data_IF_894310204212
#
_entry.id   IF_894310204212
#
_cell.length_a   1.000
_cell.length_b   1.000
_cell.length_c   1.000
_cell.angle_alpha   90.00
_cell.angle_beta   90.00
_cell.angle_gamma   90.00
#
_symmetry.space_group_name_H-M   'P 1'
#
loop_
_entity.id
_entity.type
_entity.pdbx_description
1 polymer ?
#
# COMPACT_ATOMS: atom_id res chain seq x y z
N UNK A 1 30.28 0.73 23.07
CA UNK A 1 28.60 1.01 23.51
C UNK A 1 27.76 0.23 22.35
N UNK A 2 27.37 -0.82 22.45
CA UNK A 2 26.60 -1.79 21.85
C UNK A 2 25.59 -1.02 21.65
N UNK A 3 24.87 -0.32 20.11
CA UNK A 3 23.45 0.00 19.99
C UNK A 3 22.73 -1.29 19.98
N UNK A 4 21.95 -1.37 21.14
CA UNK A 4 20.67 -1.94 20.35
C UNK A 4 20.28 -1.93 19.19
N UNK A 5 20.44 -2.64 18.30
CA UNK A 5 20.17 -2.95 17.07
C UNK A 5 18.53 -3.61 16.95
N UNK A 6 17.86 -3.42 17.92
CA UNK A 6 16.71 -3.94 17.94
C UNK A 6 15.39 -3.24 18.05
N UNK A 7 14.32 -3.71 17.44
CA UNK A 7 13.34 -2.95 17.39
C UNK A 7 12.70 -2.80 19.03
N UNK A 8 12.29 -1.68 19.68
CA UNK A 8 11.49 -1.07 20.91
C UNK A 8 11.00 -2.39 21.73
N UNK A 9 11.15 -2.64 22.73
CA UNK A 9 10.35 -3.73 23.36
C UNK A 9 8.65 -3.23 23.16
N UNK A 10 8.04 -4.04 22.68
CA UNK A 10 6.10 -4.05 22.05
C UNK A 10 6.10 -3.64 21.18
N UNK A 11 7.35 -3.26 20.89
CA UNK A 11 7.21 -2.80 18.40
C UNK A 11 6.30 -3.99 17.96
N UNK A 12 5.28 -3.31 17.06
CA UNK A 12 4.72 -3.85 16.33
C UNK A 12 4.82 -3.76 15.01
N UNK A 13 5.48 -4.88 14.43
CA UNK A 13 5.65 -4.84 12.98
C UNK A 13 4.37 -4.61 11.71
N UNK A 14 4.63 -3.51 11.20
CA UNK A 14 3.40 -3.51 10.20
C UNK A 14 2.79 -4.36 9.09
N UNK A 15 1.69 -4.52 9.00
CA UNK A 15 1.04 -5.29 7.91
C UNK A 15 1.21 -4.62 6.34
N UNK A 16 1.56 -5.45 5.27
CA UNK A 16 1.35 -5.03 4.03
C UNK A 16 0.05 -4.88 3.48
N UNK A 17 -0.81 -3.59 2.72
CA UNK A 17 -1.75 -3.83 1.84
C UNK A 17 -1.42 -3.27 0.57
N UNK A 18 -1.79 -4.47 -0.09
CA UNK A 18 -1.66 -4.15 -1.91
C UNK A 18 -3.04 -3.27 -2.14
N UNK A 19 -2.40 -1.93 -2.53
CA UNK A 19 -3.38 -1.12 -3.11
C UNK A 19 -3.67 -1.00 -4.51
N UNK A 20 -4.96 -1.59 -4.86
CA UNK A 20 -5.05 -1.08 -7.04
C UNK A 20 -5.36 0.08 -6.54
N UNK A 21 -4.74 1.51 -7.65
CA UNK A 21 -4.64 2.54 -7.84
C UNK A 21 -4.38 2.73 -9.12
N UNK A 22 -4.91 4.05 -9.17
CA UNK A 22 -4.52 4.56 -10.94
C UNK A 22 -4.48 6.45 -10.41
N UNK A 23 -4.20 6.84 -11.18
CA UNK A 23 -4.00 8.73 -11.40
C UNK A 23 -4.88 9.09 -12.53
N UNK A 24 -5.59 9.50 -12.47
CA UNK A 24 -6.68 10.58 -13.14
C UNK A 24 -6.03 11.28 -14.09
N UNK A 25 -6.27 10.84 -15.40
CA UNK A 25 -5.44 11.95 -16.53
C UNK A 25 -5.71 12.91 -16.75
N UNK A 26 -7.24 13.46 -16.18
CA UNK A 26 -8.34 14.51 -16.10
C UNK A 26 -7.56 15.52 -15.05
N UNK A 27 -6.59 14.89 -14.44
CA UNK A 27 -6.39 15.68 -12.92
C UNK A 27 -5.36 14.92 -12.13
N UNK A 28 -4.07 14.84 -12.72
CA UNK A 28 -2.73 14.52 -12.28
C UNK A 28 -2.46 14.94 -11.11
N UNK A 29 -2.56 16.64 -10.97
CA UNK A 29 -2.46 17.03 -9.47
C UNK A 29 -2.89 16.58 -8.55
N UNK A 30 -3.50 15.86 -9.00
CA UNK A 30 -4.65 15.23 -6.98
C UNK A 30 -3.80 14.15 -6.59
N UNK A 31 -3.32 13.59 -7.46
CA UNK A 31 -2.33 12.61 -7.35
C UNK A 31 -3.33 10.81 -7.38
N UNK A 32 -3.08 9.65 -6.71
CA UNK A 32 -2.82 8.24 -7.36
C UNK A 32 -5.17 8.52 -6.44
N UNK A 33 -6.04 7.76 -7.29
CA UNK A 33 -6.92 7.16 -6.65
C UNK A 33 -6.99 5.68 -6.39
N UNK A 34 -7.50 5.48 -5.23
CA UNK A 34 -7.68 3.94 -4.74
C UNK A 34 -8.97 3.23 -5.13
N UNK A 35 -8.51 2.33 -6.06
CA UNK A 35 -9.91 1.24 -6.19
C UNK A 35 -9.79 -0.03 -5.43
N UNK A 36 -9.24 -0.31 -4.67
CA UNK A 36 -9.22 -1.65 -3.48
C UNK A 36 -7.98 -1.39 -3.04
N UNK A 37 -7.96 -2.40 -1.75
CA UNK A 37 -6.69 -2.56 -1.06
C UNK A 37 -6.85 -4.06 -0.50
N UNK A 38 -5.88 -4.69 -0.51
CA UNK A 38 -5.52 -6.57 0.25
C UNK A 38 -4.64 -6.79 0.95
N UNK A 39 -4.85 -7.41 1.40
CA UNK A 39 -3.76 -7.90 2.63
C UNK A 39 -2.96 -9.25 1.74
N UNK A 40 -2.85 -9.34 0.97
CA UNK A 40 -2.51 -10.42 -0.37
C UNK A 40 -2.05 -9.60 -1.63
N UNK A 41 -1.17 -10.15 -2.72
CA UNK A 41 -0.40 -9.75 -3.45
C UNK A 41 -1.48 -10.31 -4.53
N UNK A 42 -1.79 -11.56 -4.28
CA UNK A 42 -2.92 -12.01 -4.90
C UNK A 42 -3.86 -11.76 -5.38
N UNK A 43 -4.63 -11.16 -4.51
CA UNK A 43 -6.18 -10.74 -4.52
C UNK A 43 -5.84 -9.23 -5.18
N UNK A 44 -5.03 -8.54 -4.73
CA UNK A 44 -4.62 -7.05 -5.78
C UNK A 44 -4.56 -7.30 -6.75
N UNK A 45 -3.72 -8.68 -7.50
CA UNK A 45 -3.70 -9.10 -9.23
C UNK A 45 -4.63 -9.73 -9.56
N UNK A 46 -5.78 -10.12 -8.89
CA UNK A 46 -7.42 -10.64 -9.49
C UNK A 46 -7.76 -9.25 -9.79
N UNK A 47 -7.88 -8.04 -9.31
CA UNK A 47 -8.48 -7.29 -9.19
C UNK A 47 -8.24 -6.28 -10.43
N UNK A 48 -7.25 -6.36 -10.40
CA UNK A 48 -5.84 -5.42 -11.48
C UNK A 48 -6.18 -6.19 -13.18
N UNK A 49 -5.87 -7.68 -12.69
CA UNK A 49 -6.58 -7.85 -14.56
C UNK A 49 -7.77 -8.03 -14.71
N UNK A 50 -8.86 -7.86 -13.98
CA UNK A 50 -10.64 -8.08 -14.02
C UNK A 50 -10.53 -6.30 -14.68
N UNK A 51 -10.54 -5.48 -13.60
CA UNK A 51 -10.53 -4.32 -14.10
C UNK A 51 -9.95 -3.51 -15.18
N UNK A 52 -8.84 -4.23 -15.74
CA UNK A 52 -8.05 -4.00 -17.25
C UNK A 52 -8.75 -4.98 -17.93
N UNK A 53 -9.11 -6.01 -18.11
CA UNK A 53 -10.05 -6.93 -18.93
C UNK A 53 -11.47 -6.05 -19.49
N UNK A 54 -11.87 -5.76 -18.26
CA UNK A 54 -13.10 -4.50 -17.91
C UNK A 54 -13.35 -3.53 -18.80
N UNK A 55 -11.72 -3.13 -19.80
CA UNK A 55 -11.54 -1.97 -20.31
C UNK A 55 -11.36 -0.83 -19.30
N UNK A 56 -10.88 -0.52 -18.02
CA UNK A 56 -10.73 0.80 -17.25
C UNK A 56 -10.21 1.91 -17.78
N UNK A 57 -10.74 2.69 -18.04
CA UNK A 57 -9.88 4.03 -18.49
C UNK A 57 -9.25 4.87 -18.44
N UNK A 58 -8.12 4.30 -17.37
CA UNK A 58 -6.74 4.80 -17.51
C UNK A 58 -5.91 3.42 -16.82
N UNK A 59 -4.38 3.40 -16.67
CA UNK A 59 -3.82 2.64 -16.52
C UNK A 59 -3.47 2.61 -14.73
N UNK A 60 -3.69 1.08 -14.32
CA UNK A 60 -4.11 0.81 -12.95
C UNK A 60 -2.57 0.41 -12.79
N UNK A 61 -2.05 0.59 -11.21
CA UNK A 61 -0.99 -0.06 -10.79
C UNK A 61 -1.02 -0.57 -9.35
N UNK A 62 -0.35 -1.29 -8.89
CA UNK A 62 -0.71 -2.00 -7.28
C UNK A 62 0.69 -1.14 -6.38
N UNK A 63 0.11 -0.11 -5.44
CA UNK A 63 0.98 0.27 -4.77
C UNK A 63 1.29 -0.62 -3.44
N UNK A 64 2.33 -0.75 -2.71
CA UNK A 64 2.28 -1.22 -1.66
C UNK A 64 2.30 -0.47 -0.08
N UNK A 65 1.38 -0.69 0.98
CA UNK A 65 1.11 0.57 1.95
C UNK A 65 1.73 -0.39 3.01
N UNK A 66 2.65 -0.10 3.92
CA UNK A 66 2.76 -1.00 5.22
C UNK A 66 1.60 0.05 6.11
N UNK A 67 0.68 -0.61 6.77
CA UNK A 67 -0.03 -0.47 7.62
C UNK A 67 0.40 -0.98 9.41
N UNK A 68 0.82 0.13 9.48
CA UNK A 68 1.13 0.75 10.97
C UNK A 68 0.07 0.24 11.89
N UNK A 69 0.11 -0.30 13.14
CA UNK A 69 -1.24 -0.37 14.14
C UNK A 69 -1.35 0.48 14.98
N UNK A 70 -0.13 1.57 15.24
CA UNK A 70 0.35 2.37 16.82
C UNK A 70 1.40 3.68 16.24
N UNK A 71 1.21 4.72 16.21
CA UNK A 71 2.12 5.90 15.75
C UNK A 71 3.62 5.48 16.01
N UNK A 72 3.73 5.14 17.16
CA UNK A 72 4.64 5.21 18.12
C UNK A 72 5.98 3.97 17.09
N UNK A 73 4.99 2.50 16.86
CA UNK A 73 5.44 1.64 15.90
C UNK A 73 5.89 2.67 14.77
N UNK A 74 5.16 3.29 13.86
CA UNK A 74 5.83 4.10 12.87
C UNK A 74 6.98 4.92 12.59
N UNK A 75 6.73 5.74 14.06
CA UNK A 75 8.37 6.81 14.16
C UNK A 75 9.45 5.85 14.50
N UNK A 76 9.26 4.87 14.84
CA UNK A 76 10.83 4.04 14.99
C UNK A 76 11.28 3.41 13.43
N UNK A 77 9.63 3.12 12.70
CA UNK A 77 10.49 2.18 11.30
C UNK A 77 10.05 3.44 10.05
N UNK A 78 10.32 4.75 10.29
CA UNK A 78 10.26 5.28 9.48
C UNK A 78 11.44 5.82 8.81
#
# INVERSE_FOLDING_TARGET
MTTEDGPPQGYIEPITAWCVEYVDPREPDVGSHQVGAFTTEAEAEKLLLRLQAEGFFTELQINLVPVHRRVEDWEWDR
#
